data_IF_030927725656
#
_entry.id   IF_030927725656
#
_cell.length_a   1.000
_cell.length_b   1.000
_cell.length_c   1.000
_cell.angle_alpha   90.00
_cell.angle_beta   90.00
_cell.angle_gamma   90.00
#
_symmetry.space_group_name_H-M   'P 1'
#
loop_
_entity.id
_entity.type
_entity.pdbx_description
1 polymer ?
#
# COMPACT_ATOMS: atom_id res chain seq x y z
N UNK A 1 -7.95 12.58 15.76
CA UNK A 1 -8.46 11.90 15.14
C UNK A 1 -9.43 11.02 16.24
N UNK A 2 -10.38 9.53 15.85
CA UNK A 2 -11.29 9.24 16.95
C UNK A 2 -10.41 7.56 16.79
N UNK A 3 -10.63 6.61 17.89
CA UNK A 3 -10.64 5.28 17.92
C UNK A 3 -11.73 4.73 18.76
N UNK A 4 -12.10 3.27 17.91
CA UNK A 4 -13.41 2.62 18.66
C UNK A 4 -12.82 2.90 19.82
N UNK A 5 -13.35 2.35 20.89
CA UNK A 5 -13.34 1.69 22.49
C UNK A 5 -12.56 -0.02 22.40
N UNK A 6 -12.74 -0.66 21.15
CA UNK A 6 -12.03 -1.92 21.27
C UNK A 6 -10.14 -1.30 20.74
N UNK A 7 -10.32 -0.45 19.61
CA UNK A 7 -8.84 0.60 19.36
C UNK A 7 -7.86 1.15 20.56
N UNK A 8 -8.86 1.64 21.67
CA UNK A 8 -8.69 2.85 22.64
C UNK A 8 -8.02 1.21 23.34
N UNK A 9 -8.76 0.07 23.85
CA UNK A 9 -8.26 -0.89 24.43
C UNK A 9 -7.03 -1.61 24.21
N UNK A 10 -6.93 -1.49 22.60
CA UNK A 10 -5.82 -2.09 21.98
C UNK A 10 -4.35 -1.20 22.21
N UNK A 11 -4.97 -0.01 22.08
CA UNK A 11 -3.54 1.16 22.36
C UNK A 11 -3.19 1.10 23.69
N UNK A 12 -4.04 0.80 24.61
CA UNK A 12 -3.45 1.48 26.15
C UNK A 12 -2.76 -0.10 26.49
N UNK A 13 -3.10 -1.22 25.84
CA UNK A 13 -2.90 -2.71 26.24
C UNK A 13 -0.99 -2.36 25.71
N UNK A 14 -0.83 -1.72 24.54
CA UNK A 14 0.30 -1.23 24.06
C UNK A 14 1.04 -1.00 24.31
N UNK A 15 0.54 0.45 25.04
CA UNK A 15 1.31 1.12 25.68
C UNK A 15 2.02 0.69 27.73
N UNK A 16 0.78 -0.30 27.62
CA UNK A 16 1.16 -1.15 28.71
C UNK A 16 2.34 -1.95 28.81
N UNK A 17 2.60 -2.64 27.36
CA UNK A 17 3.42 -3.79 27.40
C UNK A 17 4.61 -3.07 26.98
N UNK A 18 5.19 -1.96 26.83
CA UNK A 18 6.18 -0.73 26.47
C UNK A 18 6.69 -0.77 27.26
N UNK A 19 8.16 -0.76 27.79
CA UNK A 19 8.79 -0.30 29.05
C UNK A 19 9.04 0.92 29.01
N UNK A 20 9.33 1.75 28.10
CA UNK A 20 9.16 3.40 27.90
C UNK A 20 8.34 4.15 27.70
N UNK A 21 7.28 3.56 27.19
CA UNK A 21 5.87 4.36 27.28
C UNK A 21 5.41 4.24 28.56
N UNK A 22 4.96 2.87 29.01
CA UNK A 22 4.37 2.67 30.10
C UNK A 22 4.62 3.51 31.97
N UNK A 23 5.91 4.04 31.62
CA UNK A 23 6.39 4.35 32.75
C UNK A 23 5.81 6.09 32.66
N UNK A 24 5.43 6.66 31.86
CA UNK A 24 4.68 8.22 31.21
C UNK A 24 4.02 8.41 32.44
N UNK A 25 4.26 9.53 32.68
CA UNK A 25 3.30 10.49 33.86
C UNK A 25 1.62 10.62 33.27
N UNK A 26 0.77 9.92 33.69
CA UNK A 26 -0.56 10.38 33.44
C UNK A 26 -1.45 11.41 33.43
N UNK A 27 -0.60 12.42 32.58
CA UNK A 27 -1.08 14.03 32.74
C UNK A 27 -1.07 14.30 31.07
N UNK A 28 -1.17 15.60 30.40
CA UNK A 28 -1.04 15.89 28.85
C UNK A 28 0.11 15.88 28.73
N UNK A 29 1.58 15.72 29.12
CA UNK A 29 2.78 15.55 28.61
C UNK A 29 3.44 13.88 28.51
N UNK A 30 2.62 13.74 29.29
CA UNK A 30 2.79 11.80 29.18
C UNK A 30 2.04 11.07 28.13
N UNK A 31 1.05 11.91 27.85
CA UNK A 31 -0.08 11.71 26.95
C UNK A 31 0.69 12.36 25.28
N UNK A 32 1.30 13.57 25.60
CA UNK A 32 2.23 14.05 24.40
C UNK A 32 2.55 13.31 23.76
N UNK A 33 3.93 12.68 24.90
CA UNK A 33 5.17 11.77 24.55
C UNK A 33 4.51 10.30 23.80
N UNK A 34 3.17 10.24 24.42
CA UNK A 34 3.04 8.89 24.00
C UNK A 34 2.69 8.87 22.25
N UNK A 35 1.98 9.84 22.09
CA UNK A 35 1.44 10.74 20.75
C UNK A 35 2.88 10.32 19.54
N UNK A 36 3.83 11.29 20.19
CA UNK A 36 5.16 11.50 19.17
C UNK A 36 5.52 10.30 19.08
N UNK A 37 5.50 9.63 19.99
CA UNK A 37 6.32 7.79 19.80
C UNK A 37 5.47 7.13 18.63
N UNK A 38 4.19 7.35 18.67
CA UNK A 38 3.09 6.38 17.89
C UNK A 38 3.33 6.77 16.54
N UNK A 39 3.51 8.44 16.40
CA UNK A 39 3.40 8.84 14.86
C UNK A 39 4.83 9.32 14.54
N UNK A 40 5.89 8.03 15.19
CA UNK A 40 6.88 7.97 14.32
C UNK A 40 6.79 6.80 13.30
N UNK A 41 7.92 6.99 12.19
CA UNK A 41 7.81 5.96 11.24
C UNK A 41 8.30 4.68 12.19
N UNK A 42 8.11 3.46 11.84
CA UNK A 42 7.84 1.66 12.52
C UNK A 42 9.74 1.32 11.85
N UNK A 43 10.34 1.29 13.67
CA UNK A 43 11.79 1.37 12.92
C UNK A 43 12.47 -0.28 12.51
N UNK A 44 11.07 -1.27 12.27
CA UNK A 44 11.21 -2.29 11.47
C UNK A 44 11.32 -2.73 9.84
N UNK A 45 10.72 -0.62 9.27
CA UNK A 45 10.33 -0.65 8.28
C UNK A 45 8.95 -1.50 7.74
N UNK A 46 8.01 -1.52 8.52
CA UNK A 46 6.70 -2.25 8.20
C UNK A 46 6.10 -1.49 7.34
N UNK A 47 5.44 -2.20 6.02
CA UNK A 47 4.98 -2.18 4.85
C UNK A 47 3.44 -1.90 5.07
N UNK A 48 2.99 -0.85 4.44
CA UNK A 48 1.17 -0.63 4.39
C UNK A 48 0.92 -0.26 2.93
N UNK A 49 0.20 -0.77 2.67
CA UNK A 49 -0.77 0.44 0.93
C UNK A 49 -0.95 1.37 1.68
N UNK A 50 -0.41 2.23 0.30
CA UNK A 50 -1.47 3.93 0.87
C UNK A 50 -2.92 4.04 0.21
N UNK A 51 -3.50 4.36 1.21
CA UNK A 51 -5.04 4.50 0.88
C UNK A 51 -5.63 5.24 -0.70
N UNK A 52 -5.01 5.97 -0.78
CA UNK A 52 -5.08 6.45 -2.35
C UNK A 52 -3.17 7.07 -2.88
N UNK A 53 -3.28 6.39 -4.25
CA UNK A 53 -2.40 7.29 -4.82
C UNK A 53 -2.34 7.89 -6.20
N UNK A 54 -1.67 8.74 -6.64
CA UNK A 54 -1.93 9.61 -7.82
C UNK A 54 -1.95 9.10 -9.37
N UNK A 55 -2.44 9.38 -10.10
CA UNK A 55 -2.43 8.28 -10.94
C UNK A 55 -1.25 8.50 -11.70
N UNK A 56 -0.92 10.07 -12.29
CA UNK A 56 0.93 10.30 -12.05
C UNK A 56 1.99 9.27 -12.61
N UNK A 57 1.82 9.00 -10.69
CA UNK A 57 2.69 8.47 -10.01
C UNK A 57 3.21 6.57 -10.44
N UNK A 58 1.67 6.80 -10.60
CA UNK A 58 1.22 5.03 -11.16
C UNK A 58 1.74 5.13 -12.65
N UNK A 59 1.40 5.97 -13.20
CA UNK A 59 1.57 6.18 -15.06
C UNK A 59 3.26 5.84 -15.24
N UNK A 60 4.41 6.79 -14.59
CA UNK A 60 5.13 7.26 -14.49
C UNK A 60 5.88 5.53 -14.25
N UNK A 61 5.61 4.52 -13.38
CA UNK A 61 6.05 3.56 -12.97
C UNK A 61 5.30 2.16 -13.67
N UNK A 62 5.20 2.46 -14.91
CA UNK A 62 4.96 1.32 -15.65
C UNK A 62 6.04 1.19 -17.09
N UNK A 63 6.31 0.07 -16.90
CA UNK A 63 6.73 -0.32 -17.94
C UNK A 63 6.27 -0.66 -19.61
N UNK A 64 6.12 0.62 -19.94
CA UNK A 64 5.38 0.74 -20.94
C UNK A 64 5.94 -0.40 -22.71
N UNK A 65 7.25 -0.24 -23.05
CA UNK A 65 7.63 -1.27 -23.40
C UNK A 65 6.69 -2.72 -23.39
N UNK A 66 6.89 -3.21 -22.36
CA UNK A 66 6.39 -4.60 -21.92
C UNK A 66 5.14 -4.73 -22.04
N UNK A 67 4.13 -3.63 -22.39
CA UNK A 67 2.82 -3.88 -22.71
C UNK A 67 2.33 -4.57 -24.06
N UNK A 68 3.60 -3.96 -25.07
CA UNK A 68 3.52 -3.84 -26.49
C UNK A 68 4.26 -5.52 -26.85
N UNK A 69 3.50 -6.39 -27.68
CA UNK A 69 4.20 -7.48 -28.49
C UNK A 69 5.25 -6.97 -28.67
N UNK A 70 6.72 -8.14 -28.46
CA UNK A 70 7.74 -7.59 -29.52
C UNK A 70 8.00 -9.18 -30.48
N UNK A 71 8.69 -8.44 -31.77
CA UNK A 71 8.51 -9.62 -32.51
C UNK A 71 8.00 -9.50 -33.89
N UNK A 72 8.80 -10.27 -34.96
CA UNK A 72 7.54 -10.51 -35.85
C UNK A 72 6.94 -11.62 -35.68
N UNK A 73 5.21 -11.35 -35.97
CA UNK A 73 4.15 -12.74 -35.95
C UNK A 73 4.67 -13.30 -36.33
N UNK A 74 4.37 -14.40 -36.16
CA UNK A 74 4.96 -15.98 -37.10
C UNK A 74 3.60 -16.54 -37.95
N UNK A 75 2.52 -16.13 -37.54
CA UNK A 75 1.22 -16.07 -38.07
C UNK A 75 -0.03 -16.81 -37.29
N UNK A 76 0.97 -17.53 -36.36
CA UNK A 76 0.49 -18.40 -35.49
C UNK A 76 -0.94 -17.91 -34.45
N UNK A 77 -1.80 -19.02 -34.38
CA UNK A 77 -3.09 -18.62 -33.29
C UNK A 77 -2.72 -18.32 -32.20
N UNK A 78 -1.55 -18.45 -31.65
CA UNK A 78 -0.67 -18.42 -30.27
C UNK A 78 -0.08 -16.63 -30.16
N UNK A 79 0.56 -16.64 -31.53
CA UNK A 79 1.18 -15.34 -31.33
C UNK A 79 0.02 -14.19 -31.26
N UNK A 80 -1.47 -14.31 -32.45
CA UNK A 80 -2.62 -13.53 -32.10
C UNK A 80 -3.54 -13.12 -31.03
N UNK A 81 -3.41 -15.02 -30.18
CA UNK A 81 -3.72 -14.36 -28.86
C UNK A 81 -3.81 -13.68 -27.70
N UNK A 82 -1.67 -13.74 -27.85
CA UNK A 82 -0.79 -13.43 -27.22
C UNK A 82 -0.88 -11.51 -27.32
N UNK A 83 -1.09 -11.12 -28.02
CA UNK A 83 -1.42 -9.54 -28.93
C UNK A 83 -2.79 -9.27 -28.21
N UNK A 84 -3.94 -9.90 -28.44
CA UNK A 84 -5.34 -10.01 -27.49
C UNK A 84 -5.39 -9.53 -26.20
N UNK A 85 -4.42 -10.70 -25.41
CA UNK A 85 -3.97 -10.81 -24.19
C UNK A 85 -3.48 -9.22 -23.57
N UNK A 86 -2.71 -8.51 -24.56
CA UNK A 86 -1.77 -7.62 -24.28
C UNK A 86 -2.59 -6.33 -24.59
N UNK A 87 -3.63 -6.37 -25.39
CA UNK A 87 -4.92 -5.64 -25.79
C UNK A 87 -5.75 -5.40 -24.36
N UNK A 88 -6.23 -6.29 -23.82
CA UNK A 88 -7.06 -6.53 -23.24
C UNK A 88 -6.07 -5.66 -21.55
N UNK A 89 -4.92 -5.90 -21.58
CA UNK A 89 -4.26 -5.48 -20.33
C UNK A 89 -4.06 -3.67 -20.48
N UNK A 90 -4.19 -3.57 -21.43
CA UNK A 90 -3.82 -2.10 -21.90
C UNK A 90 -5.25 -1.36 -21.74
N UNK A 91 -5.96 -1.87 -22.08
CA UNK A 91 -7.59 -1.71 -21.69
C UNK A 91 -7.97 -1.50 -20.20
N UNK A 92 -7.69 -2.42 -19.26
CA UNK A 92 -7.98 -2.30 -18.12
C UNK A 92 -7.26 -1.16 -17.43
N UNK A 93 -5.56 -1.16 -17.77
CA UNK A 93 -5.46 0.16 -17.35
C UNK A 93 -5.89 1.23 -18.17
N UNK A 94 -6.36 1.42 -19.24
CA UNK A 94 -7.24 2.76 -19.58
C UNK A 94 -8.46 2.89 -18.66
N UNK A 95 -9.27 1.94 -18.16
CA UNK A 95 -10.78 2.12 -17.86
C UNK A 95 -10.03 2.17 -16.02
N UNK A 96 -8.95 1.76 -15.87
CA UNK A 96 -8.79 2.34 -14.39
C UNK A 96 -8.54 3.58 -13.96
N UNK A 97 -7.20 4.15 -14.79
CA UNK A 97 -7.13 4.99 -14.95
C UNK A 97 -7.38 6.54 -15.48
N UNK A 98 -7.76 6.10 -16.64
CA UNK A 98 -8.27 7.67 -17.41
C UNK A 98 -9.31 8.40 -17.01
N UNK A 99 -9.62 9.61 -16.95
CA UNK A 99 -10.03 10.60 -16.32
C UNK A 99 -10.15 10.91 -14.62
N UNK A 100 -8.71 10.26 -14.04
CA UNK A 100 -8.73 9.79 -12.46
C UNK A 100 -7.39 11.02 -12.65
N UNK A 101 -7.73 11.49 -11.17
CA UNK A 101 -6.56 12.44 -10.81
C UNK A 101 -5.44 11.38 -9.52
N UNK A 102 -6.44 10.38 -8.79
CA UNK A 102 -5.76 9.85 -8.09
C UNK A 102 -6.63 8.36 -7.87
N UNK A 103 -5.91 7.25 -8.01
CA UNK A 103 -6.47 5.87 -7.48
C UNK A 103 -6.46 5.40 -5.88
N UNK A 104 -7.94 4.72 -5.48
CA UNK A 104 -7.41 4.06 -3.88
C UNK A 104 -7.29 2.80 -4.07
N UNK A 105 -5.85 3.19 -3.94
CA UNK A 105 -4.75 2.06 -3.98
C UNK A 105 -4.65 1.14 -2.91
N UNK A 106 -5.69 1.34 -1.31
CA UNK A 106 -5.69 0.81 -0.51
C UNK A 106 -6.75 -0.51 -0.49
N UNK A 107 -7.69 -0.16 -1.41
CA UNK A 107 -8.56 -0.86 -2.09
C UNK A 107 -7.83 -2.19 -2.35
N UNK A 108 -8.50 -4.01 -2.20
CA UNK A 108 -7.65 -5.08 -3.33
C UNK A 108 -8.07 -5.14 -4.46
N UNK A 109 -9.37 -5.06 -4.59
CA UNK A 109 -9.62 -4.78 -6.00
C UNK A 109 -9.02 -3.90 -7.07
N UNK A 110 -8.59 -2.96 -6.42
CA UNK A 110 -8.09 -2.08 -7.10
C UNK A 110 -6.05 -2.44 -7.41
N UNK A 111 -5.57 -2.93 -6.36
CA UNK A 111 -3.85 -3.43 -6.55
C UNK A 111 -4.63 -4.99 -7.30
N UNK A 112 -5.08 -5.59 -7.08
CA UNK A 112 -5.50 -6.92 -7.97
C UNK A 112 -5.57 -6.33 -9.55
N UNK A 113 -6.21 -5.86 -9.51
CA UNK A 113 -6.36 -5.00 -11.20
C UNK A 113 -5.00 -4.12 -11.78
N UNK A 114 -4.46 -3.46 -11.12
CA UNK A 114 -2.98 -3.06 -11.22
C UNK A 114 -2.14 -4.25 -11.41
N UNK A 115 -2.05 -5.19 -10.49
CA UNK A 115 -1.06 -6.45 -10.52
C UNK A 115 -1.63 -7.57 -11.94
N UNK A 116 -3.04 -7.64 -12.05
CA UNK A 116 -3.04 -8.36 -13.12
C UNK A 116 -2.81 -7.78 -14.84
N UNK A 117 -3.07 -6.35 -14.62
CA UNK A 117 -3.00 -6.10 -15.36
C UNK A 117 -1.45 -5.78 -16.22
N UNK A 118 -0.56 -5.61 -15.07
CA UNK A 118 1.12 -5.19 -15.05
C UNK A 118 1.83 -6.67 -15.66
N UNK A 119 1.29 -7.62 -14.25
CA UNK A 119 2.25 -8.92 -14.07
C UNK A 119 2.18 -10.17 -15.06
N UNK A 120 3.34 -10.55 -15.76
CA UNK A 120 3.26 -11.58 -16.72
C UNK A 120 2.49 -11.42 -18.12
N UNK A 121 2.66 -10.42 -17.91
CA UNK A 121 2.51 -9.98 -19.65
C UNK A 121 2.89 -10.44 -20.61
N UNK A 122 2.12 -11.25 -21.36
CA UNK A 122 2.94 -11.93 -22.86
C UNK A 122 3.09 -11.47 -24.36
N UNK A 123 4.02 -10.22 -23.75
CA UNK A 123 4.66 -9.91 -24.81
C UNK A 123 6.12 -9.85 -25.21
N UNK A 124 6.94 -10.59 -24.49
CA UNK A 124 7.96 -10.93 -24.87
C UNK A 124 8.48 -12.23 -26.24
N UNK A 125 9.08 -12.05 -27.07
CA UNK A 125 9.53 -12.89 -28.34
C UNK A 125 8.83 -14.27 -27.93
N UNK A 126 7.87 -14.22 -28.77
CA UNK A 126 6.96 -15.74 -28.89
C UNK A 126 5.97 -15.73 -27.93
N UNK A 127 5.82 -14.70 -27.26
CA UNK A 127 4.43 -14.75 -25.83
C UNK A 127 5.36 -14.97 -24.32
N UNK A 128 6.28 -15.15 -24.37
CA UNK A 128 7.42 -15.08 -22.98
C UNK A 128 6.94 -13.82 -22.25
N UNK A 129 6.48 -14.41 -20.77
CA UNK A 129 6.15 -13.73 -19.54
C UNK A 129 6.91 -12.67 -19.53
N UNK A 130 6.69 -11.16 -19.65
CA UNK A 130 7.13 -9.97 -18.76
C UNK A 130 7.07 -9.69 -17.40
N UNK A 131 7.10 -8.86 -16.96
CA UNK A 131 6.63 -7.67 -16.11
C UNK A 131 6.83 -6.06 -16.63
N UNK A 132 5.67 -5.66 -16.55
CA UNK A 132 5.56 -4.62 -17.38
C UNK A 132 5.44 -3.15 -16.07
N UNK A 133 6.42 -3.55 -15.13
CA UNK A 133 6.25 -2.28 -13.62
C UNK A 133 5.73 -2.87 -12.59
N UNK A 134 5.15 -4.04 -12.67
CA UNK A 134 4.43 -4.81 -11.04
C UNK A 134 5.64 -4.43 -9.92
N UNK A 135 6.57 -5.54 -10.46
CA UNK A 135 7.67 -5.48 -8.89
C UNK A 135 8.69 -4.77 -9.25
N UNK A 136 9.36 -4.27 -8.18
CA UNK A 136 10.62 -3.71 -8.41
C UNK A 136 10.95 -2.10 -7.66
N UNK A 137 11.82 -1.79 -7.00
CA UNK A 137 12.15 -0.32 -7.19
C UNK A 137 11.88 0.66 -7.98
N UNK A 138 10.92 1.60 -7.67
CA UNK A 138 10.58 2.63 -8.76
C UNK A 138 9.13 1.71 -9.52
N UNK A 139 8.78 0.80 -9.31
CA UNK A 139 7.54 0.02 -9.86
C UNK A 139 5.93 0.34 -9.28
N UNK A 140 5.06 -0.06 -9.97
CA UNK A 140 3.97 0.69 -9.38
C UNK A 140 3.47 -0.02 -7.95
N UNK A 141 3.66 -1.46 -8.26
CA UNK A 141 3.84 -1.53 -6.48
C UNK A 141 4.99 -0.87 -5.13
N UNK A 142 5.53 -0.32 -5.86
CA UNK A 142 6.52 0.32 -5.04
C UNK A 142 5.76 2.13 -4.82
N UNK A 143 5.44 2.54 -5.77
CA UNK A 143 4.70 3.64 -5.95
C UNK A 143 3.62 3.34 -4.86
N UNK A 144 2.80 2.57 -4.85
CA UNK A 144 1.67 2.65 -4.03
C UNK A 144 2.01 1.97 -3.00
N UNK A 145 2.83 1.52 -2.14
CA UNK A 145 3.36 1.25 -0.75
C UNK A 145 3.58 2.88 0.21
N UNK A 146 4.04 2.48 1.41
CA UNK A 146 4.59 3.52 2.37
C UNK A 146 5.25 2.73 3.72
N UNK A 147 5.91 3.18 4.42
CA UNK A 147 6.53 2.74 5.55
C UNK A 147 5.59 3.21 6.28
N UNK A 148 4.99 2.62 7.10
CA UNK A 148 3.58 2.65 8.29
C UNK A 148 4.43 3.52 9.64
N UNK A 149 3.65 4.50 10.42
CA UNK A 149 3.92 4.90 11.46
C UNK A 149 3.88 3.47 12.73
N UNK A 150 4.38 3.43 13.91
CA UNK A 150 4.36 2.91 14.81
C UNK A 150 2.33 2.72 15.33
N UNK A 151 1.87 3.30 14.81
CA UNK A 151 0.07 3.91 15.47
C UNK A 151 -0.08 2.92 14.14
N UNK A 152 -0.08 2.68 12.62
CA UNK A 152 -0.80 2.36 11.90
C UNK A 152 -0.46 0.74 11.74
N UNK A 153 1.04 0.31 12.31
CA UNK A 153 1.24 -1.08 12.66
C UNK A 153 0.31 -1.58 13.21
N UNK A 154 0.78 -0.82 14.38
CA UNK A 154 -0.36 -1.72 15.96
C UNK A 154 -2.23 -1.71 15.17
N UNK A 155 -2.23 -1.45 14.36
CA UNK A 155 -3.94 -1.57 13.89
C UNK A 155 -4.22 -1.97 12.35
N UNK A 156 -2.71 -2.45 11.77
CA UNK A 156 -2.61 -2.81 10.69
C UNK A 156 -2.91 -4.51 10.48
N UNK A 157 -3.60 -4.72 9.45
CA UNK A 157 -3.99 -6.23 8.97
C UNK A 157 -3.05 -6.99 8.31
N UNK A 158 -2.17 -7.91 8.16
CA UNK A 158 -1.04 -8.23 7.46
C UNK A 158 0.28 -8.42 7.18
N UNK A 159 1.37 -8.84 6.64
CA UNK A 159 2.70 -9.44 6.99
C UNK A 159 3.60 -8.27 7.80
N UNK A 160 2.80 -6.97 6.53
CA UNK A 160 3.76 -5.76 6.60
C UNK A 160 4.89 -5.21 5.87
N UNK A 161 5.58 -6.34 4.99
CA UNK A 161 6.57 -6.42 4.67
C UNK A 161 6.90 -5.82 3.06
N UNK A 162 7.52 -5.78 2.45
CA UNK A 162 7.46 -5.13 1.13
C UNK A 162 6.92 -6.20 -0.06
N UNK A 163 6.78 -7.31 0.38
CA UNK A 163 6.38 -8.28 -0.29
C UNK A 163 4.51 -8.45 -0.61
N UNK A 164 4.23 -8.15 0.96
CA UNK A 164 2.75 -8.30 1.20
C UNK A 164 2.73 -7.18 2.43
N UNK A 165 2.91 -6.26 1.96
CA UNK A 165 2.36 -4.59 2.56
C UNK A 165 0.95 -5.06 3.53
N UNK A 166 0.40 -4.41 4.51
CA UNK A 166 -0.43 -4.77 5.02
C UNK A 166 -1.80 -3.77 4.97
N UNK A 167 -2.61 -4.18 5.23
CA UNK A 167 -4.02 -3.14 4.43
C UNK A 167 -4.12 -2.39 6.11
N UNK A 168 -4.32 -0.89 6.16
CA UNK A 168 -4.24 -0.09 7.28
C UNK A 168 -5.78 0.00 7.55
N UNK A 169 -5.94 0.17 9.16
CA UNK A 169 -7.48 0.15 9.54
C UNK A 169 -7.30 1.71 10.26
N UNK A 170 -6.26 2.31 10.63
CA UNK A 170 -6.43 3.86 10.73
C UNK A 170 -4.93 4.41 9.96
N UNK A 171 -5.51 6.08 9.68
CA UNK A 171 -4.20 6.53 9.29
C UNK A 171 -4.43 7.95 9.51
N UNK A 172 -3.92 8.63 9.56
CA UNK A 172 -3.63 10.11 10.15
C UNK A 172 -2.66 9.91 11.39
N UNK A 173 -2.06 11.16 11.93
CA UNK A 173 -1.59 11.32 13.07
C UNK A 173 -2.16 11.01 14.81
N UNK A 174 -2.08 10.45 15.29
CA UNK A 174 -2.97 10.53 16.83
C UNK A 174 -2.44 12.01 17.92
N UNK A 175 -3.08 12.29 18.09
CA UNK A 175 -3.30 13.37 18.91
C UNK A 175 -3.11 13.44 20.87
N UNK A 176 -2.47 13.62 21.20
CA UNK A 176 -2.36 13.57 22.69
C UNK A 176 -3.88 13.62 23.64
N UNK A 177 -5.19 14.25 23.09
CA UNK A 177 -6.42 14.33 23.81
C UNK A 177 -6.57 13.09 23.23
N UNK A 178 -6.23 12.15 22.24
CA UNK A 178 -6.84 10.78 21.90
C UNK A 178 -6.30 9.62 22.38
N UNK A 179 -4.73 9.81 22.81
CA UNK A 179 -4.25 8.98 23.59
C UNK A 179 -4.74 9.06 25.30
N UNK A 180 -4.75 10.26 25.66
CA UNK A 180 -5.46 10.67 27.29
C UNK A 180 -6.87 9.86 27.52
N UNK A 181 -7.59 9.75 26.33
CA UNK A 181 -8.99 9.34 25.97
C UNK A 181 -8.74 7.67 26.43
N UNK A 182 -8.19 6.82 25.11
CA UNK A 182 -7.11 5.67 25.32
C UNK A 182 -7.10 5.31 26.69
N UNK A 183 -6.07 5.82 27.27
CA UNK A 183 -5.19 5.79 28.60
C UNK A 183 -6.51 5.78 29.85
N UNK A 184 -7.43 6.59 30.10
CA UNK A 184 -8.38 7.08 30.88
C UNK A 184 -7.68 8.17 31.78
N UNK A 185 -7.13 8.81 31.24
CA UNK A 185 -5.85 10.04 31.98
C UNK A 185 -7.01 11.36 31.70
N UNK A 186 -7.00 11.77 32.99
CA UNK A 186 -7.63 13.06 33.04
C UNK A 186 -7.01 14.94 32.97
#
# INVERSE_FOLDING_TARGET
MSLTLAQQGALKAYVQADPVLSIKTPNSDGALDIANALNKPDPSGYQVWRSSTETGAILDAITWANLTPVGVSDGSAIALQNEYKCQGRQLNLQIMLQGRESLGTGRLTTRQGLQDALQNVPSGAGGALLDAGWIGAGKVKASITRPATVLEKLFATGAGTAANPSTMAVESPIDYPTVSTAMGWG
#
